data_IF_822091889761
#
_entry.id   IF_822091889761
#
_cell.length_a   1.000
_cell.length_b   1.000
_cell.length_c   1.000
_cell.angle_alpha   90.00
_cell.angle_beta   90.00
_cell.angle_gamma   90.00
#
_symmetry.space_group_name_H-M   'P 1'
#
loop_
_entity.id
_entity.type
_entity.pdbx_description
1 polymer ?
#
# COMPACT_ATOMS: atom_id res chain seq x y z
N UNK A 1 49.45 -0.98 11.91
CA UNK A 1 48.54 -1.62 10.93
C UNK A 1 47.07 -1.39 11.37
N UNK A 2 45.68 -0.53 10.87
CA UNK A 2 44.80 0.15 11.03
C UNK A 2 44.24 -1.56 10.98
N UNK A 3 43.38 -1.92 11.83
CA UNK A 3 42.36 -2.69 11.65
C UNK A 3 41.27 -2.67 11.25
N UNK A 4 41.31 -2.95 9.65
CA UNK A 4 40.30 -2.95 8.97
C UNK A 4 38.85 -2.62 9.28
N UNK A 5 38.11 -2.04 10.39
CA UNK A 5 36.62 -2.17 10.82
C UNK A 5 36.16 -2.51 9.47
N UNK A 6 35.93 -3.66 9.28
CA UNK A 6 35.03 -3.91 8.55
C UNK A 6 33.24 -3.22 8.40
N UNK A 7 32.58 -2.96 7.30
CA UNK A 7 31.74 -2.18 8.00
C UNK A 7 30.46 -3.03 7.52
N UNK A 8 29.52 -3.00 7.82
CA UNK A 8 28.27 -4.41 6.79
C UNK A 8 26.82 -2.66 7.28
N UNK A 9 26.28 -2.69 5.69
CA UNK A 9 25.37 -1.61 5.71
C UNK A 9 23.93 -2.63 6.01
N UNK A 10 23.23 -2.11 6.66
CA UNK A 10 22.07 -2.83 5.91
C UNK A 10 20.56 -1.95 5.97
N UNK A 11 20.02 -2.28 5.11
CA UNK A 11 18.82 -1.65 5.05
C UNK A 11 17.36 -2.78 4.83
N UNK A 12 16.61 -2.24 5.80
CA UNK A 12 15.53 -2.61 6.12
C UNK A 12 14.35 -2.22 5.15
N UNK A 13 13.52 -3.10 4.46
CA UNK A 13 12.27 -2.30 3.97
C UNK A 13 11.02 -2.47 5.37
N UNK A 14 10.11 -1.04 5.14
CA UNK A 14 9.07 -1.29 6.57
C UNK A 14 8.27 -2.96 6.65
N UNK A 15 7.76 -3.33 5.15
CA UNK A 15 6.98 -4.46 5.47
C UNK A 15 7.54 -5.46 4.79
N UNK A 16 7.92 -6.72 4.62
CA UNK A 16 8.16 -7.40 4.27
C UNK A 16 7.38 -9.00 4.20
N UNK A 17 6.78 -9.48 3.02
CA UNK A 17 5.83 -10.40 3.03
C UNK A 17 6.61 -11.98 3.02
N UNK A 18 6.67 -12.95 4.00
CA UNK A 18 7.28 -14.19 3.62
C UNK A 18 6.17 -15.59 3.58
N UNK A 19 6.67 -16.01 2.50
CA UNK A 19 5.95 -17.54 2.44
C UNK A 19 6.92 -18.57 2.98
N UNK A 20 7.90 -18.73 3.27
CA UNK A 20 8.73 -19.40 3.87
C UNK A 20 8.16 -19.73 5.93
N UNK A 21 8.22 -20.80 6.12
CA UNK A 21 8.17 -20.41 7.98
C UNK A 21 9.98 -20.25 8.64
N UNK A 22 10.72 -20.75 7.34
CA UNK A 22 12.08 -20.45 7.91
C UNK A 22 13.06 -19.05 7.06
N UNK A 23 12.23 -17.49 7.97
CA UNK A 23 12.79 -16.60 7.60
C UNK A 23 14.38 -16.34 7.81
N UNK A 24 15.32 -15.96 6.81
CA UNK A 24 16.83 -15.41 7.04
C UNK A 24 16.95 -14.34 7.26
N UNK A 25 17.83 -13.32 7.13
CA UNK A 25 18.33 -11.97 7.14
C UNK A 25 18.38 -11.62 5.68
N UNK A 26 18.43 -12.86 4.81
CA UNK A 26 18.86 -12.03 3.62
C UNK A 26 17.53 -11.98 2.99
N UNK A 27 16.21 -12.68 3.41
CA UNK A 27 15.34 -12.45 3.16
C UNK A 27 14.31 -11.15 3.70
N UNK A 28 15.19 -10.54 4.24
CA UNK A 28 14.37 -9.08 5.03
C UNK A 28 14.70 -7.97 5.24
N UNK A 29 16.38 -8.63 4.82
CA UNK A 29 17.45 -7.24 4.52
C UNK A 29 18.11 -7.33 3.45
N UNK A 30 18.19 -5.96 3.04
CA UNK A 30 19.26 -5.72 1.52
C UNK A 30 20.45 -5.30 2.56
N UNK A 31 21.34 -6.07 2.05
CA UNK A 31 23.24 -5.71 3.14
C UNK A 31 24.14 -5.88 2.05
N UNK A 32 25.29 -4.73 2.22
CA UNK A 32 26.30 -4.49 1.84
C UNK A 32 27.42 -4.61 2.69
N UNK A 33 28.50 -5.25 2.32
CA UNK A 33 29.77 -5.21 3.36
C UNK A 33 30.69 -5.51 2.17
N UNK A 34 32.27 -4.73 2.34
CA UNK A 34 33.21 -5.01 1.72
C UNK A 34 33.56 -6.65 2.22
N UNK A 35 33.61 -7.42 2.68
CA UNK A 35 33.91 -8.77 2.77
C UNK A 35 32.53 -9.46 2.79
N UNK A 36 32.87 -9.74 1.41
CA UNK A 36 31.72 -10.95 0.96
C UNK A 36 31.67 -12.74 1.24
N UNK A 37 32.38 -12.85 2.71
CA UNK A 37 31.97 -14.19 3.16
C UNK A 37 32.01 -13.61 4.26
N UNK A 38 31.74 -12.74 4.98
CA UNK A 38 30.45 -11.85 5.78
C UNK A 38 29.16 -12.28 5.48
N UNK A 39 29.53 -11.55 4.44
CA UNK A 39 27.88 -10.65 3.78
C UNK A 39 27.30 -12.20 3.37
N UNK A 40 27.78 -13.31 3.03
CA UNK A 40 27.08 -14.44 2.63
C UNK A 40 26.51 -15.40 4.33
N UNK A 41 27.28 -15.07 4.86
CA UNK A 41 26.97 -15.93 6.48
C UNK A 41 25.88 -15.36 6.97
N UNK A 42 26.06 -13.94 6.87
CA UNK A 42 25.21 -13.39 7.59
C UNK A 42 23.70 -13.41 6.46
N UNK A 43 23.77 -13.23 5.67
CA UNK A 43 22.48 -13.16 5.08
C UNK A 43 21.58 -15.16 5.59
N UNK A 44 22.76 -16.22 5.41
CA UNK A 44 22.24 -16.89 6.00
C UNK A 44 21.30 -17.27 7.41
N UNK A 45 21.66 -16.06 8.63
CA UNK A 45 21.31 -16.11 9.75
C UNK A 45 19.72 -15.99 9.48
N UNK A 46 19.35 -17.55 10.52
CA UNK A 46 17.74 -17.30 10.77
C UNK A 46 17.67 -16.32 12.08
N UNK A 47 16.71 -15.65 11.59
CA UNK A 47 16.01 -14.68 12.43
C UNK A 47 14.63 -15.18 12.96
N UNK A 48 13.87 -15.43 12.26
CA UNK A 48 12.41 -16.12 12.92
C UNK A 48 12.38 -17.66 12.32
N UNK A 49 11.15 -18.28 13.51
CA UNK A 49 10.88 -19.58 12.69
C UNK A 49 9.57 -19.50 13.31
N UNK A 50 8.67 -19.21 11.91
CA UNK A 50 7.43 -19.51 12.20
C UNK A 50 7.06 -20.61 12.71
N UNK A 51 6.44 -20.73 13.56
CA UNK A 51 5.95 -21.84 13.91
C UNK A 51 3.97 -22.66 14.18
N UNK A 52 3.40 -21.62 13.36
CA UNK A 52 2.29 -21.73 13.20
C UNK A 52 2.02 -21.83 11.48
N UNK A 53 1.19 -22.52 10.50
CA UNK A 53 0.78 -22.22 9.26
C UNK A 53 0.11 -21.34 9.19
N UNK A 54 -0.57 -20.09 10.34
CA UNK A 54 -1.55 -19.20 10.29
C UNK A 54 -0.79 -17.62 9.53
N UNK A 55 -1.90 -16.89 8.91
CA UNK A 55 -1.40 -16.10 9.06
C UNK A 55 -1.25 -15.21 10.08
N UNK A 56 0.10 -14.34 10.44
CA UNK A 56 1.02 -13.82 11.30
C UNK A 56 1.61 -12.94 11.12
N UNK A 57 0.98 -11.70 11.64
CA UNK A 57 2.17 -10.30 11.64
C UNK A 57 3.00 -10.30 12.76
N UNK A 58 4.34 -10.32 12.69
CA UNK A 58 5.87 -10.09 13.32
C UNK A 58 6.13 -8.54 13.57
N UNK A 59 6.70 -7.95 14.21
CA UNK A 59 7.35 -6.73 14.37
C UNK A 59 8.51 -6.98 14.92
N UNK A 60 10.03 -6.77 14.35
CA UNK A 60 11.33 -7.17 14.41
C UNK A 60 11.90 -5.43 14.75
N UNK A 61 12.37 -5.38 16.07
CA UNK A 61 13.25 -3.93 15.90
C UNK A 61 14.42 -4.22 15.43
N UNK A 62 15.37 -3.48 14.61
CA UNK A 62 16.39 -3.85 13.75
C UNK A 62 17.53 -3.77 14.70
N UNK A 63 17.60 -3.47 16.21
CA UNK A 63 18.19 -3.76 17.36
C UNK A 63 18.84 -4.89 17.20
N UNK A 64 17.54 -5.73 17.43
CA UNK A 64 17.37 -7.21 17.83
C UNK A 64 18.36 -7.99 16.48
N UNK A 65 17.97 -7.62 15.37
CA UNK A 65 18.81 -7.61 13.96
C UNK A 65 20.81 -7.70 14.67
N UNK A 66 20.63 -6.62 14.36
CA UNK A 66 21.87 -6.34 14.78
C UNK A 66 22.94 -7.07 16.33
N UNK A 67 21.91 -7.15 17.06
CA UNK A 67 22.33 -8.05 18.17
C UNK A 67 22.53 -9.58 18.03
N UNK A 68 21.54 -10.03 17.33
CA UNK A 68 21.29 -11.29 16.66
C UNK A 68 23.32 -11.20 15.58
N UNK A 69 23.53 -10.92 14.49
CA UNK A 69 25.11 -10.40 14.05
C UNK A 69 25.73 -10.29 14.93
N UNK A 70 25.72 -9.09 16.03
CA UNK A 70 26.79 -9.27 16.80
C UNK A 70 27.33 -10.47 17.60
N UNK A 71 26.35 -11.33 17.89
CA UNK A 71 26.49 -12.65 18.96
C UNK A 71 27.47 -13.83 18.33
N UNK A 72 27.72 -13.06 16.34
CA UNK A 72 28.72 -13.90 15.98
C UNK A 72 29.61 -13.13 15.07
N UNK A 73 29.35 -12.28 15.27
CA UNK A 73 30.19 -11.01 14.69
C UNK A 73 30.91 -10.05 15.49
N UNK A 74 30.99 -10.00 16.99
CA UNK A 74 31.49 -8.81 18.17
C UNK A 74 32.24 -7.55 17.37
N UNK A 75 33.17 -7.85 16.22
CA UNK A 75 33.92 -6.69 15.74
C UNK A 75 33.29 -5.71 14.79
N UNK A 76 32.13 -6.67 14.02
CA UNK A 76 31.41 -5.70 12.94
C UNK A 76 30.82 -4.35 12.73
N UNK A 77 31.49 -3.49 12.84
CA UNK A 77 30.45 -2.33 12.62
C UNK A 77 28.96 -2.12 11.67
N UNK A 78 28.03 -1.75 12.05
CA UNK A 78 26.83 -2.45 11.89
C UNK A 78 26.09 -0.79 11.63
N UNK A 79 26.08 -0.52 10.31
CA UNK A 79 25.29 0.84 9.49
C UNK A 79 23.78 0.73 9.33
N UNK A 80 22.70 1.07 10.03
CA UNK A 80 21.25 1.03 9.49
C UNK A 80 21.01 2.61 8.75
N UNK A 81 20.84 1.80 7.62
CA UNK A 81 20.25 3.06 6.24
C UNK A 81 18.73 2.84 5.60
N UNK A 82 18.04 2.04 6.43
CA UNK A 82 16.44 1.49 6.44
C UNK A 82 15.85 2.25 7.84
N UNK A 83 14.57 1.04 7.38
CA UNK A 83 13.97 1.45 8.63
C UNK A 83 14.37 0.62 9.74
N UNK A 84 13.79 1.51 11.13
CA UNK A 84 13.73 0.88 13.19
C UNK A 84 12.99 -0.12 13.05
N UNK A 85 12.08 -0.64 12.88
CA UNK A 85 11.14 -1.78 12.64
C UNK A 85 10.80 -1.98 11.67
N UNK A 86 10.51 -3.47 10.93
CA UNK A 86 10.30 -4.42 10.30
C UNK A 86 8.46 -5.38 10.64
N UNK A 87 8.20 -4.99 9.63
CA UNK A 87 7.09 -6.07 9.65
C UNK A 87 6.81 -6.58 9.14
N UNK A 88 7.10 -8.16 9.44
CA UNK A 88 7.46 -9.28 8.93
C UNK A 88 5.72 -9.98 8.84
N UNK A 89 5.15 -10.01 7.26
CA UNK A 89 4.27 -10.68 7.48
C UNK A 89 4.04 -12.36 7.01
N UNK A 90 3.83 -13.22 7.48
CA UNK A 90 4.05 -14.26 7.24
C UNK A 90 2.28 -14.64 6.70
N UNK A 91 1.96 -14.98 5.39
CA UNK A 91 0.56 -15.19 4.43
C UNK A 91 1.01 -16.81 3.55
N UNK A 92 0.14 -17.43 3.83
CA UNK A 92 -0.19 -18.38 2.97
C UNK A 92 -0.65 -18.47 1.89
N UNK A 93 -0.17 -18.24 0.71
CA UNK A 93 -0.95 -17.79 -0.89
C UNK A 93 -1.83 -18.81 -1.22
N UNK A 94 -2.97 -18.87 -0.27
CA UNK A 94 -4.02 -19.85 -1.26
C UNK A 94 -4.78 -19.25 -1.83
N UNK A 95 -4.31 -19.23 -3.08
CA UNK A 95 -5.15 -18.50 -4.23
C UNK A 95 -6.71 -18.96 -4.26
N UNK A 96 -7.93 -18.22 -3.80
CA UNK A 96 -8.97 -18.65 -3.50
C UNK A 96 -9.46 -19.18 -5.42
N UNK A 97 -10.18 -19.99 -5.69
CA UNK A 97 -10.55 -20.28 -6.54
C UNK A 97 -11.47 -18.76 -7.54
N UNK A 98 -10.56 -19.09 -8.84
CA UNK A 98 -11.17 -17.72 -10.10
C UNK A 98 -12.27 -17.41 -9.82
N UNK A 99 -13.18 -17.95 -9.95
CA UNK A 99 -14.68 -17.70 -9.97
C UNK A 99 -15.18 -17.67 -9.20
N UNK A 100 -14.78 -17.47 -7.72
CA UNK A 100 -15.36 -17.03 -6.25
C UNK A 100 -14.27 -15.61 -6.28
N UNK A 101 -13.27 -15.35 -6.79
CA UNK A 101 -12.98 -13.73 -6.39
C UNK A 101 -13.67 -12.98 -7.55
N UNK A 102 -14.10 -13.51 -9.18
CA UNK A 102 -14.74 -12.63 -9.96
C UNK A 102 -16.33 -12.13 -9.21
N UNK A 103 -16.71 -13.44 -9.32
CA UNK A 103 -18.49 -13.13 -8.26
C UNK A 103 -18.22 -12.25 -7.60
N UNK A 104 -17.26 -11.75 -6.24
CA UNK A 104 -16.82 -10.97 -5.77
C UNK A 104 -16.51 -9.23 -6.55
N UNK A 105 -16.02 -9.39 -7.02
CA UNK A 105 -15.56 -8.31 -7.85
C UNK A 105 -16.88 -7.51 -8.70
N UNK A 106 -17.42 -8.75 -9.40
CA UNK A 106 -19.12 -7.81 -9.62
C UNK A 106 -19.90 -7.74 -8.72
N UNK A 107 -19.73 -8.22 -7.44
CA UNK A 107 -20.77 -7.47 -6.49
C UNK A 107 -20.63 -6.47 -5.91
N UNK A 108 -18.84 -6.37 -5.65
CA UNK A 108 -18.97 -5.16 -5.01
C UNK A 108 -18.61 -3.72 -6.09
N UNK A 109 -18.42 -3.88 -7.06
CA UNK A 109 -18.25 -3.05 -8.37
C UNK A 109 -20.05 -2.65 -8.79
N UNK A 110 -21.04 -3.46 -8.91
CA UNK A 110 -22.39 -3.54 -8.54
C UNK A 110 -23.03 -2.54 -7.47
N UNK A 111 -22.31 -2.81 -6.51
CA UNK A 111 -23.25 -1.89 -5.19
C UNK A 111 -22.36 -0.69 -5.60
N UNK A 112 -20.85 -0.88 -5.75
CA UNK A 112 -20.38 0.52 -5.79
C UNK A 112 -20.85 1.32 -7.06
N UNK A 113 -20.82 0.99 -8.00
CA UNK A 113 -21.96 1.57 -9.55
C UNK A 113 -23.12 2.04 -8.92
N UNK A 114 -24.04 1.61 -8.57
CA UNK A 114 -25.19 1.83 -8.41
C UNK A 114 -25.40 2.90 -6.86
N UNK A 115 -24.72 3.05 -5.88
CA UNK A 115 -24.52 3.54 -5.20
C UNK A 115 -23.98 5.23 -4.98
N UNK A 116 -22.63 5.06 -6.06
CA UNK A 116 -22.50 6.02 -7.29
C UNK A 116 -23.13 7.07 -7.94
N UNK A 117 -24.35 5.88 -8.70
CA UNK A 117 -24.90 6.72 -9.23
C UNK A 117 -26.22 7.74 -8.42
N UNK A 118 -26.82 6.90 -7.22
CA UNK A 118 -27.44 7.44 -6.54
C UNK A 118 -27.22 8.76 -5.87
N UNK A 119 -25.69 8.77 -5.36
CA UNK A 119 -25.32 9.75 -4.94
C UNK A 119 -25.56 10.90 -6.18
N UNK A 120 -25.00 11.01 -7.35
CA UNK A 120 -24.92 11.79 -8.13
C UNK A 120 -26.40 12.40 -8.56
N UNK A 121 -27.21 11.73 -8.56
CA UNK A 121 -28.75 11.87 -8.83
C UNK A 121 -28.97 12.79 -7.84
N UNK A 122 -28.73 11.73 -6.27
CA UNK A 122 -29.23 13.03 -5.50
C UNK A 122 -28.63 14.38 -5.01
N UNK A 123 -27.15 14.56 -5.52
CA UNK A 123 -26.67 15.68 -5.38
C UNK A 123 -27.26 16.76 -6.79
N UNK A 124 -27.40 16.01 -7.98
CA UNK A 124 -27.79 16.69 -9.28
C UNK A 124 -29.32 17.26 -8.77
N UNK A 125 -30.28 16.39 -8.10
CA UNK A 125 -31.80 17.04 -7.39
C UNK A 125 -31.64 17.79 -6.26
N UNK A 126 -30.83 17.72 -5.39
CA UNK A 126 -30.76 19.18 -4.19
C UNK A 126 -29.98 20.10 -4.88
N UNK A 127 -28.88 20.63 -5.93
CA UNK A 127 -28.52 21.40 -6.37
C UNK A 127 -29.69 22.07 -7.18
N UNK A 128 -30.48 21.16 -7.50
CA UNK A 128 -31.90 21.63 -8.70
C UNK A 128 -31.50 21.84 -10.17
N UNK A 129 -30.44 20.93 -10.58
CA UNK A 129 -29.52 21.08 -11.55
C UNK A 129 -30.54 21.25 -12.48
N UNK A 130 -31.68 20.02 -13.15
CA UNK A 130 -32.23 20.31 -13.87
C UNK A 130 -33.16 21.55 -13.99
N UNK A 131 -33.60 22.43 -12.83
CA UNK A 131 -34.10 23.43 -12.83
C UNK A 131 -33.36 24.77 -13.21
N UNK A 132 -31.95 24.70 -12.83
CA UNK A 132 -30.71 25.78 -13.28
C UNK A 132 -30.73 25.72 -14.59
N UNK A 133 -30.40 24.76 -15.33
CA UNK A 133 -30.45 24.45 -16.89
C UNK A 133 -31.32 24.67 -17.35
N UNK A 134 -32.35 24.52 -17.46
CA UNK A 134 -33.84 24.76 -17.87
C UNK A 134 -34.10 26.75 -17.93
N UNK A 135 -33.72 27.43 -16.48
CA UNK A 135 -33.55 28.33 -16.55
C UNK A 135 -32.21 29.05 -17.63
N UNK A 136 -31.08 28.70 -17.30
CA UNK A 136 -29.75 28.89 -18.43
C UNK A 136 -30.60 28.58 -19.68
N UNK A 137 -30.78 28.06 -20.00
CA UNK A 137 -31.57 27.57 -21.53
C UNK A 137 -32.38 28.36 -21.89
N UNK A 138 -33.29 28.58 -20.95
CA UNK A 138 -34.37 29.56 -21.87
C UNK A 138 -33.98 31.30 -21.52
N UNK A 139 -33.10 31.67 -20.47
CA UNK A 139 -31.95 32.86 -20.99
C UNK A 139 -31.84 33.17 -22.22
N UNK A 140 -31.03 32.06 -23.12
CA UNK A 140 -30.15 31.89 -23.87
C UNK A 140 -30.84 31.72 -25.16
N UNK A 141 -32.00 30.84 -25.30
CA UNK A 141 -32.66 31.02 -26.21
C UNK A 141 -34.17 31.34 -26.39
N UNK A 142 -34.21 31.78 -25.55
CA UNK A 142 -35.69 33.13 -25.45
C UNK A 142 -36.99 32.07 -25.42
N UNK A 143 -36.30 30.45 -25.51
CA UNK A 143 -37.94 29.59 -25.07
C UNK A 143 -37.57 28.81 -24.20
N UNK A 144 -38.79 27.99 -23.54
CA UNK A 144 -38.29 27.54 -22.81
C UNK A 144 -38.09 25.57 -22.89
N UNK A 145 -37.50 24.91 -22.30
CA UNK A 145 -37.05 23.57 -22.71
C UNK A 145 -38.26 22.27 -23.36
N UNK A 146 -38.16 22.02 -24.23
CA UNK A 146 -39.22 20.47 -24.09
C UNK A 146 -38.24 19.16 -23.95
N UNK A 147 -38.52 19.32 -22.36
CA UNK A 147 -37.19 17.66 -21.77
C UNK A 147 -35.96 17.63 -21.43
N UNK A 148 -35.29 17.19 -21.93
CA UNK A 148 -33.58 16.70 -22.01
C UNK A 148 -32.84 17.92 -22.99
N UNK A 149 -31.96 18.56 -21.81
CA UNK A 149 -31.59 19.51 -22.54
C UNK A 149 -30.11 19.12 -23.31
N UNK A 150 -30.03 20.30 -23.98
CA UNK A 150 -28.63 20.23 -25.07
C UNK A 150 -27.67 20.37 -23.88
N UNK A 151 -27.76 21.41 -22.72
CA UNK A 151 -26.56 21.68 -22.29
C UNK A 151 -26.82 20.64 -20.54
N UNK A 152 -28.04 19.69 -20.61
CA UNK A 152 -27.57 18.37 -19.89
C UNK A 152 -27.01 17.25 -20.60
N UNK A 153 -26.46 17.00 -21.54
CA UNK A 153 -25.78 16.35 -22.48
C UNK A 153 -24.59 16.68 -22.30
N UNK A 154 -24.38 17.98 -22.74
CA UNK A 154 -22.87 18.39 -22.22
C UNK A 154 -22.26 18.18 -20.86
N UNK A 155 -22.78 18.69 -20.09
CA UNK A 155 -22.84 18.49 -18.86
C UNK A 155 -22.31 16.94 -18.24
N UNK A 156 -23.19 16.17 -19.06
CA UNK A 156 -22.50 14.69 -18.46
C UNK A 156 -21.56 14.07 -19.24
N UNK A 157 -21.56 14.71 -20.84
CA UNK A 157 -20.09 14.70 -21.22
C UNK A 157 -18.78 14.54 -20.61
N UNK A 158 -19.28 16.35 -20.19
CA UNK A 158 -18.06 16.83 -19.91
C UNK A 158 -17.81 16.57 -18.07
N UNK A 159 -18.60 15.96 -17.31
CA UNK A 159 -18.49 15.12 -16.00
C UNK A 159 -18.10 13.72 -16.21
N UNK A 160 -18.01 12.96 -17.36
CA UNK A 160 -17.65 11.86 -17.87
C UNK A 160 -15.93 11.91 -18.08
N UNK A 161 -15.67 13.48 -18.48
CA UNK A 161 -14.27 13.17 -19.45
C UNK A 161 -13.83 13.97 -18.40
N UNK A 162 -14.44 14.77 -17.44
CA UNK A 162 -13.42 15.27 -16.13
C UNK A 162 -13.09 13.97 -15.32
N UNK A 163 -14.27 13.14 -14.92
CA UNK A 163 -13.85 11.98 -14.33
C UNK A 163 -12.86 11.55 -14.98
N UNK A 164 -12.76 10.98 -15.90
CA UNK A 164 -11.16 10.08 -17.18
C UNK A 164 -10.22 10.81 -16.51
N UNK A 165 -10.23 12.01 -16.91
CA UNK A 165 -8.99 12.75 -16.72
C UNK A 165 -8.79 12.80 -15.08
N UNK A 166 -9.49 13.00 -13.92
CA UNK A 166 -9.13 12.87 -12.54
C UNK A 166 -8.36 11.82 -12.76
N UNK A 167 -9.25 10.61 -12.61
CA UNK A 167 -8.64 9.63 -12.55
C UNK A 167 -6.86 9.04 -13.29
N UNK A 168 -6.77 9.73 -14.26
CA UNK A 168 -5.45 9.44 -14.92
C UNK A 168 -5.49 8.19 -15.41
N UNK A 169 -6.41 7.26 -15.43
CA UNK A 169 -6.61 5.78 -15.91
C UNK A 169 -8.04 5.29 -16.76
N UNK A 170 -7.23 5.48 -18.25
CA UNK A 170 -7.98 4.70 -19.11
C UNK A 170 -7.43 3.48 -19.37
N UNK A 171 -8.17 1.79 -18.81
CA UNK A 171 -7.25 0.93 -19.17
C UNK A 171 -6.49 0.63 -18.41
N UNK A 172 -5.32 0.44 -19.23
CA UNK A 172 -3.90 -0.29 -19.55
C UNK A 172 -2.84 1.46 -20.02
N UNK A 173 -4.05 2.22 -19.96
CA UNK A 173 -2.44 3.47 -20.37
C UNK A 173 -3.03 4.56 -19.41
N UNK A 174 -1.81 4.83 -18.82
CA UNK A 174 -1.88 6.25 -18.50
C UNK A 174 -1.96 7.68 -18.97
N UNK A 175 -2.35 8.85 -19.36
CA UNK A 175 -2.11 9.95 -19.10
C UNK A 175 -1.32 10.78 -18.97
N UNK A 176 -0.90 10.50 -17.62
CA UNK A 176 0.56 11.01 -17.15
C UNK A 176 1.26 10.44 -16.28
N UNK A 177 2.95 9.89 -16.10
CA UNK A 177 3.59 8.91 -15.15
C UNK A 177 2.94 9.66 -13.63
N UNK A 178 2.65 10.60 -13.35
CA UNK A 178 2.27 10.77 -12.09
C UNK A 178 1.04 9.83 -11.23
N UNK A 179 1.37 9.58 -10.16
CA UNK A 179 0.28 8.81 -9.33
C UNK A 179 -0.92 8.87 -9.37
N UNK A 180 -1.95 8.07 -9.61
CA UNK A 180 -3.08 8.92 -9.41
C UNK A 180 -3.75 8.97 -8.04
N UNK A 181 -4.72 10.27 -7.84
CA UNK A 181 -5.21 10.43 -6.69
C UNK A 181 -5.54 8.90 -5.84
N UNK A 182 -5.79 8.20 -6.38
CA UNK A 182 -6.36 6.78 -5.43
C UNK A 182 -4.93 6.04 -5.57
N UNK A 183 -3.99 6.30 -6.21
CA UNK A 183 -2.41 5.66 -5.80
C UNK A 183 -1.78 5.90 -4.45
N UNK A 184 -2.27 7.21 -4.29
CA UNK A 184 -1.54 8.38 -3.53
C UNK A 184 -2.49 8.20 -2.26
N UNK A 185 -3.85 7.48 -2.07
CA UNK A 185 -4.66 7.39 -0.55
C UNK A 185 -4.48 6.18 -0.33
N UNK A 186 -4.10 5.07 -1.44
CA UNK A 186 -4.15 3.72 -0.88
C UNK A 186 -2.49 3.71 -0.36
N UNK A 187 -1.50 4.81 -0.95
CA UNK A 187 -0.40 4.91 -0.14
C UNK A 187 -0.10 5.17 1.15
N UNK A 188 -1.29 6.48 1.50
CA UNK A 188 -1.41 6.80 2.52
C UNK A 188 -2.06 6.47 3.44
N UNK A 189 -3.12 5.71 2.93
CA UNK A 189 -3.50 4.33 3.73
C UNK A 189 -2.67 3.29 4.35
N UNK A 190 -1.85 2.75 3.42
CA UNK A 190 -1.09 1.63 3.76
C UNK A 190 0.29 2.29 4.67
N UNK A 191 0.86 3.63 4.72
CA UNK A 191 1.25 4.09 6.00
C UNK A 191 0.93 4.27 7.27
N UNK A 192 -0.16 4.54 7.16
CA UNK A 192 -1.27 4.59 8.21
C UNK A 192 -1.58 3.33 8.91
N UNK A 193 -1.79 2.46 8.24
CA UNK A 193 -1.50 0.91 8.71
C UNK A 193 -0.72 0.86 9.65
N UNK A 194 0.63 0.36 8.69
CA UNK A 194 1.98 0.49 8.96
C UNK A 194 2.46 0.95 10.79
N UNK A 195 2.50 2.21 10.46
CA UNK A 195 2.49 3.14 11.36
C UNK A 195 1.83 2.91 12.53
N UNK A 196 0.37 1.96 12.70
CA UNK A 196 -0.49 1.70 13.60
C UNK A 196 0.17 0.50 14.33
N UNK A 197 0.35 -0.35 13.35
CA UNK A 197 0.66 -1.62 13.57
C UNK A 197 1.85 -1.61 14.51
N UNK A 198 3.03 -0.88 14.12
CA UNK A 198 4.03 -0.75 14.70
C UNK A 198 4.14 -0.18 16.35
N UNK A 199 3.11 0.63 16.39
CA UNK A 199 2.71 1.54 18.09
C UNK A 199 1.89 0.48 18.44
N UNK A 200 1.09 -0.25 17.96
CA UNK A 200 0.46 -1.38 18.71
C UNK A 200 1.62 -2.46 18.97
N UNK A 201 2.60 -3.10 18.33
CA UNK A 201 2.92 -3.76 19.28
C UNK A 201 3.92 -3.28 20.04
N UNK A 202 4.70 -1.98 19.83
CA UNK A 202 5.01 -1.46 20.83
C UNK A 202 4.53 -1.25 22.38
N UNK A 203 3.12 -1.08 22.03
CA UNK A 203 2.04 -0.59 23.37
C UNK A 203 2.22 -2.12 24.18
N UNK A 204 1.67 -3.66 23.15
CA UNK A 204 1.81 -4.46 23.44
C UNK A 204 2.51 -5.47 24.56
N UNK A 205 3.78 -4.37 23.85
CA UNK A 205 5.48 -5.06 24.43
C UNK A 205 5.44 -6.36 23.42
N UNK A 206 4.51 -6.74 21.98
CA UNK A 206 4.71 -7.86 21.19
C UNK A 206 6.06 -7.84 20.03
N UNK A 207 6.43 -6.13 20.51
CA UNK A 207 7.57 -6.57 19.72
C UNK A 207 8.88 -7.22 19.95
N UNK A 208 9.93 -7.58 18.97
CA UNK A 208 10.73 -8.73 19.15
C UNK A 208 11.83 -8.03 19.40
N UNK A 209 11.91 -7.55 20.56
CA UNK A 209 13.32 -6.74 20.67
C UNK A 209 14.18 -7.48 21.66
N UNK A 210 15.63 -6.67 21.96
CA UNK A 210 17.02 -7.40 22.45
C UNK A 210 16.51 -8.03 23.88
N UNK A 211 16.85 -8.87 24.21
CA UNK A 211 16.23 -9.63 25.48
C UNK A 211 15.20 -10.44 26.03
N UNK A 212 14.99 -10.65 24.25
CA UNK A 212 13.53 -11.36 24.46
C UNK A 212 13.34 -12.68 23.36
#
# INVERSE_FOLDING_TARGET
MASESTTLYLKADRNVEVSKQNVMLGDLLSMECSDKTILMKVKSLRILKIREEKEQRYVISVLKIIACIHEQYPRLEIQNLGETDIIVTYENQKTPPLLWHILKVVLVSSVIFFGSAFSIMAFNNDVGVTKLFGQIYELIMGKKTDGFSVLEVTYSIGLAIGILIFFNHFGKKRFTVDPTPMEIQMRLYENDIQTTLVENAARQKKELEVGK
#
